data_IF_005213684156
#
_entry.id   IF_005213684156
#
_cell.length_a   1.000
_cell.length_b   1.000
_cell.length_c   1.000
_cell.angle_alpha   90.00
_cell.angle_beta   90.00
_cell.angle_gamma   90.00
#
_symmetry.space_group_name_H-M   'P 1'
#
loop_
_entity.id
_entity.type
_entity.pdbx_description
1 polymer ?
#
# COMPACT_ATOMS: atom_id res chain seq x y z
N UNK A 1 1.75 -25.33 9.84
CA UNK A 1 1.10 -24.30 9.03
C UNK A 1 0.77 -24.96 7.16
N UNK A 2 -0.58 -25.45 7.25
CA UNK A 2 -0.61 -26.35 5.98
C UNK A 2 -0.92 -25.14 4.75
N UNK A 3 0.26 -24.99 4.10
CA UNK A 3 0.56 -24.32 2.59
C UNK A 3 -0.39 -24.03 1.99
N UNK A 4 -1.46 -25.40 1.63
CA UNK A 4 -2.52 -25.68 0.76
C UNK A 4 -3.62 -24.72 1.06
N UNK A 5 -4.33 -24.53 2.67
CA UNK A 5 -5.19 -23.53 2.46
C UNK A 5 -5.32 -22.13 2.46
N UNK A 6 -3.77 -21.59 2.14
CA UNK A 6 -3.53 -20.31 1.40
C UNK A 6 -3.45 -19.91 0.17
N UNK A 7 -3.32 -20.68 -0.56
CA UNK A 7 -3.08 -20.47 -1.92
C UNK A 7 -3.67 -19.51 -2.33
N UNK A 8 -5.31 -19.40 -2.31
CA UNK A 8 -6.84 -18.30 -2.38
C UNK A 8 -6.66 -16.61 -1.74
N UNK A 9 -5.81 -17.41 -0.60
CA UNK A 9 -5.98 -16.34 0.20
C UNK A 9 -5.09 -15.36 0.13
N UNK A 10 -3.48 -16.09 -0.39
CA UNK A 10 -2.44 -15.43 -0.79
C UNK A 10 -2.74 -14.29 -2.31
N UNK A 11 -3.51 -15.33 -2.33
CA UNK A 11 -3.80 -14.61 -4.26
C UNK A 11 -4.94 -13.22 -4.02
N UNK A 12 -5.73 -13.73 -3.19
CA UNK A 12 -6.25 -12.62 -2.52
C UNK A 12 -6.18 -11.35 -2.20
N UNK A 13 -5.14 -12.01 -1.14
CA UNK A 13 -4.39 -10.45 -0.69
C UNK A 13 -3.24 -9.72 -1.17
N UNK A 14 -2.46 -10.64 -2.22
CA UNK A 14 -1.63 -9.93 -3.37
C UNK A 14 -2.23 -9.36 -4.34
N UNK A 15 -3.35 -9.57 -4.83
CA UNK A 15 -3.76 -8.90 -5.39
C UNK A 15 -4.79 -7.64 -5.03
N UNK A 16 -5.21 -7.65 -3.81
CA UNK A 16 -5.75 -6.21 -2.68
C UNK A 16 -4.85 -5.67 -2.71
N UNK A 17 -3.59 -5.53 -2.30
CA UNK A 17 -2.54 -4.81 -2.17
C UNK A 17 -2.20 -4.21 -3.37
N UNK A 18 -1.79 -4.84 -4.78
CA UNK A 18 -1.75 -4.74 -5.61
C UNK A 18 -2.62 -3.63 -6.35
N UNK A 19 -4.10 -3.80 -5.98
CA UNK A 19 -5.01 -2.99 -6.38
C UNK A 19 -5.19 -1.52 -5.38
N UNK A 20 -4.89 -1.91 -4.51
CA UNK A 20 -4.70 -0.45 -3.46
C UNK A 20 -3.49 0.21 -3.56
N UNK A 21 -2.55 -0.48 -4.16
CA UNK A 21 -0.74 0.30 -4.48
C UNK A 21 -1.42 0.82 -6.09
N UNK A 22 -2.30 0.52 -6.56
CA UNK A 22 -2.46 1.20 -8.24
C UNK A 22 -3.22 2.48 -7.87
N UNK A 23 -4.39 1.79 -7.00
CA UNK A 23 -5.18 3.16 -6.71
C UNK A 23 -4.33 4.20 -6.20
N UNK A 24 -4.03 4.06 -5.40
CA UNK A 24 -2.68 5.11 -4.53
C UNK A 24 -2.01 6.47 -5.40
N UNK A 25 -1.31 4.97 -6.08
CA UNK A 25 -0.14 5.52 -7.50
C UNK A 25 -1.29 6.46 -7.81
N UNK A 26 -2.60 6.44 -8.35
CA UNK A 26 -3.59 6.99 -9.35
C UNK A 26 -3.89 8.59 -8.83
N UNK A 27 -4.18 8.55 -7.64
CA UNK A 27 -4.59 9.02 -6.74
C UNK A 27 -3.55 10.38 -7.01
N UNK A 28 -2.30 9.79 -6.48
CA UNK A 28 -1.37 11.44 -6.40
C UNK A 28 -0.78 11.35 -7.49
N UNK A 29 -0.76 10.54 -8.94
CA UNK A 29 -0.94 11.29 -9.71
C UNK A 29 -1.52 12.32 -10.16
N UNK A 30 -2.97 12.55 -9.53
CA UNK A 30 -4.16 13.30 -10.20
C UNK A 30 -3.92 14.40 -9.05
N UNK A 31 -3.33 14.54 -8.08
CA UNK A 31 -3.16 15.28 -6.92
C UNK A 31 -1.99 16.50 -7.14
N UNK A 32 -1.11 16.07 -8.39
CA UNK A 32 0.48 16.52 -9.14
C UNK A 32 1.36 16.71 -7.43
N UNK A 33 1.47 15.35 -7.10
CA UNK A 33 2.34 15.59 -5.76
C UNK A 33 2.21 16.77 -4.93
N UNK A 34 1.01 17.54 -4.50
CA UNK A 34 0.59 17.88 -3.11
C UNK A 34 0.35 17.46 -2.11
N UNK A 35 1.65 16.57 -1.78
CA UNK A 35 1.65 15.68 -1.08
C UNK A 35 1.55 16.20 0.57
N UNK A 36 0.67 16.16 1.47
CA UNK A 36 0.52 16.35 2.70
C UNK A 36 1.80 15.16 2.99
N UNK A 37 3.32 15.88 4.01
CA UNK A 37 3.73 15.12 4.29
C UNK A 37 3.05 14.69 5.74
N UNK A 38 2.98 13.31 6.45
CA UNK A 38 1.87 13.08 7.31
C UNK A 38 2.90 13.69 8.99
N UNK A 39 2.94 13.99 9.83
CA UNK A 39 3.51 15.12 10.69
C UNK A 39 4.34 13.56 11.61
N UNK A 40 5.47 13.26 12.21
CA UNK A 40 5.92 12.64 12.45
C UNK A 40 6.63 11.44 11.66
N UNK A 41 5.90 11.37 10.52
CA UNK A 41 6.67 11.01 9.63
C UNK A 41 7.14 11.18 8.22
N UNK A 42 7.87 12.39 8.31
CA UNK A 42 8.09 13.02 7.41
C UNK A 42 9.65 12.66 6.67
N UNK A 43 10.37 11.70 7.38
CA UNK A 43 11.82 10.88 6.87
C UNK A 43 11.50 9.87 6.41
N UNK A 44 10.04 9.51 6.05
CA UNK A 44 9.92 8.13 5.05
C UNK A 44 9.67 8.82 3.75
N UNK A 45 9.48 8.23 2.70
CA UNK A 45 8.39 8.30 1.06
C UNK A 45 6.97 7.60 1.52
N UNK A 46 6.42 8.19 0.80
CA UNK A 46 4.83 7.98 0.23
C UNK A 46 4.19 6.86 0.12
N UNK A 47 5.71 5.97 -0.68
CA UNK A 47 5.51 4.48 -0.70
C UNK A 47 6.07 3.98 0.88
N UNK A 48 6.80 4.11 1.67
CA UNK A 48 7.02 3.33 2.75
C UNK A 48 5.81 3.57 3.49
N UNK A 49 5.54 5.32 3.62
CA UNK A 49 4.21 5.36 4.89
C UNK A 49 3.30 4.56 4.09
N UNK A 50 3.04 4.24 3.16
CA UNK A 50 1.90 3.47 2.47
C UNK A 50 2.06 1.73 2.72
N UNK A 51 3.14 1.47 3.12
CA UNK A 51 3.47 0.13 3.24
C UNK A 51 3.35 -0.32 4.72
N UNK A 52 3.67 0.94 5.47
CA UNK A 52 3.47 1.00 6.92
C UNK A 52 2.26 1.06 7.44
N UNK A 53 1.41 1.41 6.67
CA UNK A 53 0.09 2.07 6.96
C UNK A 53 -0.68 0.33 6.72
N UNK A 54 0.09 -0.64 5.40
CA UNK A 54 -1.17 -2.10 5.32
C UNK A 54 -0.73 -3.04 6.35
N UNK A 55 0.67 -3.23 6.89
CA UNK A 55 1.80 -3.89 7.56
C UNK A 55 1.29 -4.15 8.97
N UNK A 56 -0.07 -2.85 9.42
CA UNK A 56 -0.33 -2.45 10.74
C UNK A 56 -1.63 -3.12 10.87
#
# INVERSE_FOLDING_TARGET
>A
LDGTKTLGENMSDTTGLKLAWRAYQKLRQRRRNREFRIPGLEQFTDDQVFFLAYGN
#
